data_IF_701869439056
#
_entry.id   IF_701869439056
#
_cell.length_a   1.000
_cell.length_b   1.000
_cell.length_c   1.000
_cell.angle_alpha   90.00
_cell.angle_beta   90.00
_cell.angle_gamma   90.00
#
_symmetry.space_group_name_H-M   'P 1'
#
loop_
_entity.id
_entity.type
_entity.pdbx_description
1 polymer ?
#
# COMPACT_ATOMS: atom_id res chain seq x y z
N UNK A 1 -28.40 -36.22 -42.60
CA UNK A 1 -27.97 -34.96 -42.06
C UNK A 1 -27.83 -34.69 -41.22
N UNK A 2 -26.41 -34.62 -40.61
CA UNK A 2 -25.27 -34.54 -40.25
C UNK A 2 -24.15 -33.73 -40.33
N UNK A 3 -24.39 -32.38 -40.11
CA UNK A 3 -23.40 -31.38 -40.49
C UNK A 3 -23.70 -29.65 -39.96
N UNK A 4 -23.07 -29.89 -38.36
CA UNK A 4 -23.19 -28.40 -37.78
C UNK A 4 -22.82 -28.44 -36.33
N UNK A 5 -21.10 -28.64 -36.26
CA UNK A 5 -20.84 -28.75 -34.69
C UNK A 5 -19.61 -28.52 -34.72
N UNK A 6 -18.61 -28.41 -35.66
CA UNK A 6 -17.27 -27.88 -35.81
C UNK A 6 -16.54 -26.40 -35.98
N UNK A 7 -16.80 -25.53 -35.83
CA UNK A 7 -16.57 -24.66 -36.53
C UNK A 7 -16.63 -23.77 -35.10
N UNK A 8 -17.24 -24.12 -33.83
CA UNK A 8 -17.37 -23.17 -32.79
C UNK A 8 -16.11 -23.28 -31.62
N UNK A 9 -15.32 -23.83 -31.47
CA UNK A 9 -14.23 -24.37 -30.90
C UNK A 9 -13.00 -23.73 -31.10
N UNK A 10 -12.55 -23.36 -32.38
CA UNK A 10 -11.19 -23.11 -32.75
C UNK A 10 -11.19 -21.59 -32.94
N UNK A 11 -12.43 -20.59 -32.30
CA UNK A 11 -12.20 -19.20 -31.65
C UNK A 11 -12.22 -18.91 -30.65
N UNK A 12 -12.78 -19.77 -29.67
CA UNK A 12 -12.29 -19.46 -28.18
C UNK A 12 -10.95 -19.81 -28.01
N UNK A 13 -9.97 -20.57 -28.81
CA UNK A 13 -8.67 -20.44 -28.27
C UNK A 13 -7.68 -19.35 -28.58
N UNK A 14 -8.25 -19.00 -30.38
CA UNK A 14 -6.93 -17.56 -30.34
C UNK A 14 -7.08 -16.28 -29.98
N UNK A 15 -8.08 -15.92 -28.95
CA UNK A 15 -8.70 -15.06 -28.69
C UNK A 15 -7.88 -14.73 -26.74
N UNK A 16 -7.86 -16.50 -26.79
CA UNK A 16 -7.68 -16.36 -25.01
C UNK A 16 -5.75 -16.09 -24.81
N UNK A 17 -4.76 -16.44 -25.66
CA UNK A 17 -3.61 -16.13 -25.84
C UNK A 17 -3.21 -14.74 -25.66
N UNK A 18 -4.52 -14.34 -27.02
CA UNK A 18 -3.54 -12.60 -27.37
C UNK A 18 -4.27 -11.66 -25.91
N UNK A 19 -4.69 -11.96 -24.66
CA UNK A 19 -5.20 -11.30 -23.69
C UNK A 19 -4.08 -11.58 -22.48
N UNK A 20 -3.63 -13.14 -22.42
CA UNK A 20 -2.71 -13.67 -21.52
C UNK A 20 -1.50 -13.07 -21.33
N UNK A 21 -0.70 -12.54 -22.42
CA UNK A 21 0.30 -12.25 -22.88
C UNK A 21 0.72 -11.00 -22.28
N UNK A 22 -0.13 -9.86 -22.83
CA UNK A 22 -0.52 -8.29 -22.35
C UNK A 22 -0.57 -8.35 -20.41
N UNK A 23 -1.26 -9.40 -19.99
CA UNK A 23 -1.53 -9.38 -18.77
C UNK A 23 -0.35 -9.82 -17.73
N UNK A 24 0.00 -10.68 -18.60
CA UNK A 24 0.92 -11.38 -17.60
C UNK A 24 2.47 -10.69 -17.61
N UNK A 25 2.62 -9.91 -18.78
CA UNK A 25 3.66 -9.07 -18.81
C UNK A 25 3.82 -8.04 -17.98
N UNK A 26 2.61 -6.75 -17.93
CA UNK A 26 1.98 -6.01 -17.05
C UNK A 26 2.26 -6.30 -15.46
N UNK A 27 1.64 -7.68 -15.19
CA UNK A 27 1.69 -7.80 -14.10
C UNK A 27 3.50 -7.83 -12.95
N UNK A 28 4.09 -8.45 -14.31
CA UNK A 28 5.79 -8.84 -14.11
C UNK A 28 6.38 -7.22 -14.18
N UNK A 29 6.27 -6.33 -14.93
CA UNK A 29 6.51 -5.06 -15.03
C UNK A 29 6.14 -4.57 -13.39
N UNK A 30 4.95 -4.69 -13.14
CA UNK A 30 4.53 -4.11 -11.68
C UNK A 30 5.04 -5.21 -10.50
N UNK A 31 5.32 -6.26 -10.38
CA UNK A 31 6.46 -7.13 -9.66
C UNK A 31 7.55 -6.44 -9.97
N UNK A 32 8.39 -6.23 -10.83
CA UNK A 32 9.50 -5.95 -11.01
C UNK A 32 10.17 -4.75 -10.49
N UNK A 33 9.08 -3.81 -10.77
CA UNK A 33 8.92 -2.30 -10.16
C UNK A 33 8.68 -1.90 -8.76
N UNK A 34 8.04 -2.79 -8.03
CA UNK A 34 7.31 -2.66 -7.07
C UNK A 34 8.55 -3.26 -6.11
N UNK A 35 9.48 -4.69 -6.48
CA UNK A 35 10.86 -5.19 -5.70
C UNK A 35 11.55 -4.07 -5.74
N UNK A 36 12.32 -3.39 -7.23
CA UNK A 36 12.76 -1.90 -7.27
C UNK A 36 12.89 -0.96 -6.24
N UNK A 37 11.56 -0.92 -6.34
CA UNK A 37 10.93 0.26 -5.10
C UNK A 37 10.99 -0.07 -3.63
N UNK A 38 10.86 -1.12 -3.48
CA UNK A 38 10.77 -1.29 -1.86
C UNK A 38 12.39 -1.69 -1.84
N UNK A 39 13.42 -2.33 -2.93
CA UNK A 39 14.51 -1.95 -2.40
C UNK A 39 15.58 -0.56 -2.29
N UNK A 40 15.09 0.61 -3.04
CA UNK A 40 15.24 1.81 -3.04
C UNK A 40 14.93 2.19 -1.43
N UNK A 41 13.17 2.04 -1.18
CA UNK A 41 12.67 1.95 0.23
C UNK A 41 13.46 1.76 1.15
N UNK A 42 14.01 0.45 1.20
CA UNK A 42 14.90 -0.32 2.57
C UNK A 42 16.29 0.90 2.54
N UNK A 43 16.81 0.78 1.43
CA UNK A 43 18.13 1.82 1.37
C UNK A 43 18.02 3.11 2.09
N UNK A 44 17.02 3.65 1.94
CA UNK A 44 16.38 5.13 1.71
C UNK A 44 15.92 5.12 3.83
N UNK A 45 15.47 4.40 3.91
CA UNK A 45 15.27 3.92 5.12
C UNK A 45 16.21 3.70 6.44
N UNK A 46 17.76 2.93 5.92
CA UNK A 46 18.75 3.09 6.60
C UNK A 46 19.24 4.73 6.40
N UNK A 47 19.56 5.04 5.27
CA UNK A 47 19.74 6.60 5.41
C UNK A 47 19.58 7.35 6.17
N UNK A 48 17.72 7.47 6.46
CA UNK A 48 17.02 8.27 7.15
C UNK A 48 17.38 7.71 8.91
N UNK A 49 17.43 6.35 8.99
CA UNK A 49 17.86 6.03 10.57
C UNK A 49 19.26 6.61 11.29
N UNK A 50 20.02 6.90 10.21
CA UNK A 50 21.55 7.23 10.46
C UNK A 50 21.93 8.87 10.39
N UNK A 51 20.72 8.95 9.54
CA UNK A 51 20.87 11.07 9.67
C UNK A 51 20.12 11.62 11.03
N UNK A 52 19.00 10.98 11.68
CA UNK A 52 17.70 11.53 12.11
C UNK A 52 17.88 11.27 13.39
N UNK A 53 18.63 9.46 13.68
CA UNK A 53 18.21 8.85 14.94
C UNK A 53 17.12 8.00 14.95
N UNK A 54 16.84 7.51 16.44
CA UNK A 54 15.52 6.68 16.73
C UNK A 54 14.19 7.65 16.71
N UNK A 55 15.18 8.59 17.62
CA UNK A 55 14.11 9.51 18.02
C UNK A 55 12.97 10.56 16.74
N UNK A 56 14.02 11.03 15.74
CA UNK A 56 13.69 11.84 14.34
C UNK A 56 12.99 10.41 13.56
N UNK A 57 12.95 9.21 13.73
CA UNK A 57 12.38 8.48 13.18
C UNK A 57 10.83 8.15 13.66
N UNK A 58 11.13 8.19 14.71
CA UNK A 58 9.70 8.10 15.63
C UNK A 58 8.66 9.23 15.02
N UNK A 59 9.41 10.51 15.15
CA UNK A 59 8.47 11.35 15.12
C UNK A 59 8.05 11.52 13.61
N UNK A 60 8.95 11.09 12.27
CA UNK A 60 8.88 10.96 10.88
C UNK A 60 7.37 9.77 11.09
N UNK A 61 7.84 8.35 11.60
CA UNK A 61 6.67 7.89 11.48
C UNK A 61 5.12 8.25 12.16
N UNK A 62 5.26 8.88 12.81
CA UNK A 62 3.45 9.40 13.81
C UNK A 62 2.87 10.14 12.41
N UNK A 63 3.94 10.68 11.58
CA UNK A 63 2.87 11.15 10.34
C UNK A 63 2.05 10.63 9.28
N UNK A 64 2.86 9.08 8.90
CA UNK A 64 2.19 8.33 8.19
C UNK A 64 0.41 7.90 8.55
N UNK A 65 -0.04 7.64 9.71
CA UNK A 65 -1.76 7.60 9.96
C UNK A 65 -2.09 9.09 9.31
N UNK A 66 -1.52 9.93 9.52
CA UNK A 66 -2.35 11.13 8.80
C UNK A 66 -2.51 11.30 7.22
N UNK A 67 -1.49 10.93 6.53
CA UNK A 67 -1.19 10.32 4.79
C UNK A 67 -2.22 9.67 4.89
N UNK A 68 -1.93 8.25 5.71
CA UNK A 68 -3.02 6.86 5.04
C UNK A 68 -4.41 7.62 5.05
N UNK A 69 -4.93 8.02 5.82
CA UNK A 69 -6.25 8.54 6.45
C UNK A 69 -6.73 9.30 5.12
N UNK A 70 -5.66 10.38 4.81
CA UNK A 70 -6.37 11.20 3.68
C UNK A 70 -5.99 10.82 2.66
N UNK A 71 -5.44 9.55 2.29
CA UNK A 71 -5.18 9.00 0.74
C UNK A 71 -6.48 8.03 0.89
N UNK A 72 -7.15 7.40 1.87
CA UNK A 72 -8.13 6.70 2.24
C UNK A 72 -9.15 7.42 1.90
N UNK A 73 -9.48 8.79 2.36
CA UNK A 73 -10.72 9.30 1.79
C UNK A 73 -10.80 10.26 0.82
N UNK A 74 -9.39 10.74 0.15
CA UNK A 74 -9.47 11.58 -1.45
C UNK A 74 -9.42 10.74 -2.20
N UNK A 75 -8.49 9.53 -2.58
CA UNK A 75 -8.51 8.84 -3.53
C UNK A 75 -8.51 7.20 -4.05
N UNK A 76 -8.09 7.08 -2.77
CA UNK A 76 -7.81 5.14 -2.56
C UNK A 76 -9.45 4.27 -3.36
N UNK A 77 -10.45 4.59 -3.14
CA UNK A 77 -11.72 4.06 -3.90
C UNK A 77 -12.27 4.43 -5.03
N UNK A 78 -11.45 5.88 -5.44
CA UNK A 78 -11.53 6.16 -6.77
C UNK A 78 -11.01 5.78 -7.59
N UNK A 79 -9.20 5.78 -7.33
CA UNK A 79 -8.65 4.93 -8.36
C UNK A 79 -9.46 3.31 -8.61
N UNK A 80 -9.94 2.81 -7.40
CA UNK A 80 -10.37 1.70 -8.17
C UNK A 80 -11.52 1.74 -8.85
N UNK A 81 -12.37 3.07 -8.40
CA UNK A 81 -13.80 2.96 -9.46
C UNK A 81 -13.19 3.28 -10.80
N UNK A 82 -11.91 4.79 -10.43
CA UNK A 82 -11.92 4.86 -12.35
C UNK A 82 -11.27 3.13 -12.78
N UNK A 83 -10.83 2.79 -12.61
CA UNK A 83 -9.91 1.86 -13.17
C UNK A 83 -11.14 0.69 -13.58
N UNK A 84 -12.32 0.67 -12.94
CA UNK A 84 -12.69 -0.50 -13.13
C UNK A 84 -14.21 0.15 -14.43
N UNK A 85 -14.64 0.83 -14.25
CA UNK A 85 -15.16 1.81 -15.34
C UNK A 85 -14.61 2.27 -17.04
N UNK A 86 -12.93 2.04 -16.26
CA UNK A 86 -12.30 3.14 -17.31
C UNK A 86 -12.38 1.16 -18.58
N UNK A 87 -12.14 0.08 -17.42
CA UNK A 87 -11.98 -0.81 -18.45
C UNK A 87 -13.03 -1.32 -18.94
N UNK A 88 -14.25 -1.42 -18.52
CA UNK A 88 -15.50 -1.65 -19.20
C UNK A 88 -15.22 -0.98 -20.35
N UNK A 89 -15.34 0.23 -20.52
CA UNK A 89 -15.89 0.76 -21.72
C UNK A 89 -14.40 1.22 -22.63
N UNK A 90 -13.33 0.88 -22.60
CA UNK A 90 -12.00 0.46 -23.00
C UNK A 90 -12.43 -0.41 -24.21
N UNK A 91 -12.90 -1.89 -23.29
CA UNK A 91 -13.47 -3.05 -24.68
C UNK A 91 -14.45 -2.66 -25.78
N UNK A 92 -15.23 -1.67 -25.47
CA UNK A 92 -15.85 -1.41 -26.92
C UNK A 92 -15.14 -0.21 -27.37
N UNK A 93 -14.28 0.42 -27.02
CA UNK A 93 -13.20 1.78 -27.87
C UNK A 93 -14.45 2.98 -27.26
N UNK A 94 -14.51 3.19 -26.42
CA UNK A 94 -15.51 4.11 -26.02
C UNK A 94 -14.30 4.91 -25.35
N UNK A 95 -13.42 6.17 -25.97
CA UNK A 95 -12.46 6.86 -25.34
C UNK A 95 -13.27 7.98 -24.36
N UNK A 96 -14.43 8.14 -25.53
CA UNK A 96 -14.84 9.53 -24.77
C UNK A 96 -15.39 9.29 -23.38
N UNK A 97 -15.93 8.30 -23.45
CA UNK A 97 -16.39 7.68 -21.85
C UNK A 97 -15.35 8.03 -20.96
N UNK A 98 -13.84 6.78 -21.38
CA UNK A 98 -12.63 7.21 -20.59
C UNK A 98 -12.45 8.01 -19.95
N UNK A 99 -12.57 9.02 -21.05
CA UNK A 99 -12.30 10.39 -20.73
C UNK A 99 -12.85 11.12 -19.44
N UNK A 100 -14.23 11.19 -19.59
CA UNK A 100 -15.45 11.54 -18.89
C UNK A 100 -14.89 11.18 -17.63
N UNK A 101 -15.12 9.37 -17.17
CA UNK A 101 -14.88 8.90 -16.51
C UNK A 101 -13.61 9.47 -15.10
N UNK A 102 -12.40 9.40 -16.22
CA UNK A 102 -11.50 9.84 -15.18
C UNK A 102 -11.10 11.66 -15.11
N UNK A 103 -12.01 12.49 -15.95
CA UNK A 103 -12.19 13.39 -15.59
C UNK A 103 -13.02 13.75 -14.33
N UNK A 104 -14.39 13.12 -14.46
CA UNK A 104 -15.36 13.35 -13.20
C UNK A 104 -14.79 12.89 -11.88
N UNK A 105 -13.64 12.03 -11.84
CA UNK A 105 -13.76 10.82 -10.75
C UNK A 105 -12.09 12.00 -10.41
N UNK A 106 -11.43 12.71 -10.88
CA UNK A 106 -9.97 13.35 -11.00
C UNK A 106 -11.18 14.96 -10.15
N UNK A 107 -11.56 15.52 -10.82
CA UNK A 107 -12.71 16.57 -9.92
C UNK A 107 -12.86 16.55 -8.54
N UNK A 108 -13.61 15.40 -8.44
CA UNK A 108 -14.29 14.89 -7.34
C UNK A 108 -13.14 14.47 -6.22
N UNK A 109 -12.22 13.67 -6.57
CA UNK A 109 -11.33 13.74 -5.85
C UNK A 109 -10.05 14.76 -5.33
N UNK A 110 -9.72 16.02 -6.49
CA UNK A 110 -9.30 16.95 -6.11
C UNK A 110 -9.77 18.29 -5.34
N UNK A 111 -11.30 18.29 -5.32
CA UNK A 111 -11.87 19.01 -4.43
C UNK A 111 -11.37 18.16 -2.55
N UNK A 112 -11.73 17.46 -2.72
CA UNK A 112 -12.15 16.24 -1.45
C UNK A 112 -10.38 16.59 -1.25
N UNK A 113 -9.06 16.63 -2.00
CA UNK A 113 -8.03 16.24 -2.43
C UNK A 113 -7.53 18.24 -1.26
N UNK A 114 -8.03 18.83 -1.91
CA UNK A 114 -7.84 20.59 -1.27
C UNK A 114 -8.72 20.73 -0.05
N UNK A 115 -9.45 20.46 -0.09
CA UNK A 115 -9.94 20.44 1.52
C UNK A 115 -9.40 19.84 2.50
N UNK A 116 -9.38 18.74 2.24
CA UNK A 116 -8.40 17.90 2.82
C UNK A 116 -6.95 18.24 3.57
N UNK A 117 -6.27 19.06 2.43
CA UNK A 117 -4.88 20.14 2.63
C UNK A 117 -5.34 20.80 3.55
N UNK A 118 -5.86 21.77 2.74
CA UNK A 118 -6.60 23.29 4.02
C UNK A 118 -6.68 22.55 5.18
N UNK A 119 -7.53 22.04 5.47
CA UNK A 119 -8.12 21.27 7.03
C UNK A 119 -6.30 21.33 7.47
N UNK A 120 -5.78 20.20 7.26
CA UNK A 120 -4.76 19.77 8.01
C UNK A 120 -3.64 20.69 8.52
N UNK A 121 -3.65 21.89 6.61
CA UNK A 121 -2.68 22.52 7.33
C UNK A 121 -3.03 23.96 8.32
N UNK A 122 -4.53 24.27 8.20
CA UNK A 122 -4.65 25.22 9.10
C UNK A 122 -4.94 24.66 10.57
N UNK A 123 -5.26 23.51 10.66
CA UNK A 123 -5.19 22.76 11.85
C UNK A 123 -3.82 21.54 12.08
N UNK A 124 -3.02 21.66 11.81
CA UNK A 124 -2.04 21.21 11.87
C UNK A 124 -1.35 21.06 13.60
N UNK A 125 -1.57 22.36 14.25
CA UNK A 125 -1.55 22.04 15.74
C UNK A 125 -2.25 21.49 16.82
N UNK A 126 -3.21 21.76 16.44
CA UNK A 126 -4.91 20.49 16.65
C UNK A 126 -4.50 19.27 16.64
N UNK A 127 -4.24 18.78 15.51
CA UNK A 127 -3.93 17.62 15.19
C UNK A 127 -2.43 17.24 15.94
N UNK A 128 -1.52 17.59 15.52
CA UNK A 128 -0.36 17.60 16.31
C UNK A 128 -1.20 17.03 18.03
N UNK A 129 -0.99 18.10 18.52
CA UNK A 129 -1.46 18.03 19.82
C UNK A 129 -2.25 17.03 20.68
N UNK A 130 -3.43 17.32 19.67
CA UNK A 130 -4.94 16.43 20.76
C UNK A 130 -5.03 15.10 20.25
N UNK A 131 -4.45 14.32 18.55
CA UNK A 131 -4.49 13.33 17.29
C UNK A 131 -3.25 12.74 17.52
N UNK A 132 -1.98 13.18 17.26
CA UNK A 132 -1.07 12.49 17.47
C UNK A 132 -0.03 12.61 18.96
N UNK A 133 -0.75 13.21 19.41
CA UNK A 133 0.13 13.65 20.82
C UNK A 133 1.56 13.56 20.69
N UNK A 134 1.87 14.68 19.96
CA UNK A 134 3.08 14.99 19.45
C UNK A 134 3.49 16.52 18.84
N UNK A 135 3.49 17.47 19.45
CA UNK A 135 4.00 18.93 18.76
C UNK A 135 4.72 18.82 18.07
N UNK A 136 5.84 18.32 17.92
CA UNK A 136 7.06 18.27 16.71
C UNK A 136 6.33 18.10 15.38
N UNK A 137 5.62 17.19 15.37
CA UNK A 137 4.90 17.01 14.07
C UNK A 137 4.22 17.90 13.33
N UNK A 138 3.81 18.98 13.64
CA UNK A 138 2.62 20.32 13.19
C UNK A 138 3.49 20.61 12.32
N UNK A 139 4.97 20.79 12.46
CA UNK A 139 5.30 21.78 11.08
C UNK A 139 5.82 20.61 9.60
N UNK A 140 5.72 19.00 10.34
CA UNK A 140 5.69 18.19 9.28
C UNK A 140 4.28 17.81 8.57
N UNK A 141 3.48 18.14 9.26
CA UNK A 141 2.24 17.79 8.83
C UNK A 141 1.95 18.94 7.49
N UNK A 142 1.91 20.32 7.90
CA UNK A 142 1.76 21.44 6.93
C UNK A 142 3.00 21.11 6.24
N UNK A 143 3.77 20.56 5.75
CA UNK A 143 4.45 20.49 4.33
C UNK A 143 4.14 19.15 4.27
N UNK A 144 3.58 17.97 5.28
CA UNK A 144 2.67 16.76 3.86
C UNK A 144 1.57 16.83 3.58
N UNK A 145 0.84 18.15 3.96
CA UNK A 145 -0.61 18.41 3.48
C UNK A 145 0.01 19.04 1.86
N UNK A 146 0.78 19.15 1.88
CA UNK A 146 1.25 19.83 -0.09
C UNK A 146 1.22 18.60 -0.49
N UNK A 147 1.69 17.12 -0.02
CA UNK A 147 1.67 16.04 -0.86
C UNK A 147 0.13 15.50 -1.38
N UNK A 148 -1.17 15.72 -0.90
CA UNK A 148 -2.25 15.12 -0.95
C UNK A 148 -2.93 15.21 -2.32
N UNK A 149 -2.58 16.66 -3.04
CA UNK A 149 -3.32 17.55 -4.02
C UNK A 149 -2.58 16.30 -5.29
N UNK A 150 -1.09 16.08 -4.78
CA UNK A 150 -0.17 15.77 -6.17
C UNK A 150 -0.35 14.26 -5.97
N UNK A 151 -0.41 13.36 -4.92
CA UNK A 151 -0.93 12.32 -5.12
C UNK A 151 -2.16 11.37 -5.79
N UNK A 152 -3.31 12.89 -5.69
CA UNK A 152 -4.34 12.56 -5.77
C UNK A 152 -4.02 12.54 -7.60
N UNK A 153 -3.66 13.49 -7.91
CA UNK A 153 -3.27 13.70 -9.66
C UNK A 153 -3.03 12.06 -10.11
N UNK A 154 -1.66 12.06 -9.92
CA UNK A 154 -1.05 10.71 -10.01
C UNK A 154 -2.02 9.55 -10.15
N UNK A 155 -2.95 9.23 -8.71
CA UNK A 155 -3.33 7.91 -9.02
C UNK A 155 -4.65 8.13 -9.68
N UNK A 156 -5.56 9.29 -9.93
CA UNK A 156 -6.23 9.08 -10.59
C UNK A 156 -6.03 8.77 -11.81
N UNK A 157 -4.58 8.92 -12.38
CA UNK A 157 -4.23 8.93 -13.82
C UNK A 157 -3.71 7.33 -13.69
N UNK A 158 -3.20 6.85 -12.55
CA UNK A 158 -2.82 5.54 -12.58
C UNK A 158 -4.01 4.81 -12.85
N UNK A 159 -4.72 5.11 -11.95
CA UNK A 159 -5.95 4.32 -12.62
C UNK A 159 -6.69 4.10 -13.37
N UNK A 160 -6.63 5.36 -14.83
CA UNK A 160 -6.94 4.59 -15.86
C UNK A 160 -6.34 4.01 -16.25
N UNK A 161 -4.84 4.05 -16.33
CA UNK A 161 -3.21 3.43 -17.17
C UNK A 161 -4.10 1.90 -16.64
N UNK A 162 -4.55 1.39 -15.61
CA UNK A 162 -5.19 0.58 -14.82
C UNK A 162 -5.71 0.03 -15.68
N UNK A 163 -7.20 0.23 -15.88
CA UNK A 163 -8.27 0.12 -16.29
C UNK A 163 -8.02 0.19 -18.11
N UNK A 164 -7.49 0.68 -18.88
CA UNK A 164 -6.80 -0.05 -20.41
C UNK A 164 -5.53 -0.83 -19.85
N UNK A 165 -4.97 -1.30 -18.96
CA UNK A 165 -3.88 -3.09 -18.92
C UNK A 165 -2.38 -2.35 -19.51
N UNK A 166 -2.53 -0.43 -19.31
CA UNK A 166 -0.97 -0.25 -19.54
C UNK A 166 -0.75 0.08 -18.18
N UNK A 167 0.27 -0.91 -17.31
CA UNK A 167 0.62 -0.80 -15.88
C UNK A 167 2.46 0.03 -16.36
N UNK A 168 3.00 -0.23 -17.32
CA UNK A 168 4.22 0.78 -17.27
C UNK A 168 3.45 1.72 -17.08
N UNK A 169 2.84 2.69 -17.33
CA UNK A 169 2.46 3.72 -17.05
C UNK A 169 2.64 4.08 -15.37
N UNK A 170 1.91 3.73 -14.25
CA UNK A 170 2.00 3.35 -13.03
C UNK A 170 3.35 3.05 -12.42
N UNK A 171 3.91 1.99 -13.24
CA UNK A 171 5.48 1.70 -12.66
C UNK A 171 6.19 2.33 -12.73
N UNK A 172 6.41 3.51 -13.62
CA UNK A 172 7.23 4.36 -14.07
C UNK A 172 6.97 5.49 -13.03
N UNK A 173 5.89 5.76 -12.40
CA UNK A 173 5.52 7.37 -11.85
C UNK A 173 5.76 6.62 -10.23
N UNK A 174 5.52 5.39 -10.20
CA UNK A 174 6.56 4.70 -8.93
C UNK A 174 7.55 4.47 -8.66
N UNK A 175 8.22 4.08 -9.70
CA UNK A 175 10.11 4.44 -9.45
C UNK A 175 10.48 6.25 -9.77
N UNK A 176 9.55 6.74 -10.14
CA UNK A 176 10.18 7.89 -10.36
C UNK A 176 9.91 8.75 -8.54
N UNK A 177 9.01 8.59 -8.21
CA UNK A 177 8.58 8.71 -6.83
C UNK A 177 9.44 8.64 -5.82
N UNK A 178 9.83 7.29 -5.98
CA UNK A 178 10.66 6.82 -4.93
C UNK A 178 12.39 7.22 -4.96
N UNK A 179 12.81 7.32 -6.64
CA UNK A 179 14.25 8.12 -6.97
C UNK A 179 14.15 9.46 -6.94
N UNK A 180 13.15 9.77 -7.23
CA UNK A 180 12.95 11.79 -6.95
C UNK A 180 13.18 11.83 -5.28
N UNK A 181 12.65 11.16 -4.58
CA UNK A 181 12.19 11.21 -3.06
C UNK A 181 13.62 11.25 -2.46
N UNK A 182 14.46 10.13 -3.14
CA UNK A 182 15.80 9.54 -2.20
C UNK A 182 16.52 10.27 -2.48
N UNK A 183 16.80 10.66 -4.28
CA UNK A 183 17.58 11.81 -4.27
C UNK A 183 17.57 13.46 -4.33
N UNK A 184 16.14 13.58 -3.93
CA UNK A 184 16.25 15.37 -3.29
C UNK A 184 16.55 15.58 -1.63
N UNK A 185 16.33 14.23 -0.84
CA UNK A 185 16.60 14.31 0.35
C UNK A 185 18.32 14.21 0.64
N UNK A 186 18.83 13.24 -0.47
CA UNK A 186 20.30 12.91 -0.54
C UNK A 186 21.07 15.00 -0.88
N UNK A 187 20.65 15.07 -2.04
CA UNK A 187 20.97 16.00 -2.05
C UNK A 187 20.63 17.50 -1.22
N UNK A 188 19.25 17.74 -0.40
CA UNK A 188 18.97 18.31 0.49
C UNK A 188 20.21 18.21 1.89
N UNK A 189 20.06 16.87 2.16
CA UNK A 189 21.12 16.94 3.26
C UNK A 189 22.75 17.08 3.20
N UNK A 190 23.13 17.10 1.70
CA UNK A 190 24.57 17.54 1.99
C UNK A 190 24.73 18.90 1.63
N UNK A 191 23.74 19.58 0.92
CA UNK A 191 23.53 20.82 1.14
C UNK A 191 23.42 21.55 2.00
N UNK A 192 23.02 20.77 2.99
CA UNK A 192 22.98 21.74 4.17
C UNK A 192 24.05 21.16 5.26
N UNK A 193 25.01 20.52 5.01
CA UNK A 193 26.02 19.96 5.71
C UNK A 193 27.03 21.17 5.27
N UNK A 194 27.08 21.45 3.89
CA UNK A 194 28.41 22.14 3.53
C UNK A 194 28.16 23.65 3.77
N UNK A 195 26.81 23.82 4.40
CA UNK A 195 26.33 25.17 4.62
C UNK A 195 26.01 24.93 6.51
N UNK A 196 26.72 23.99 6.93
CA UNK A 196 26.74 24.01 8.63
C UNK A 196 25.75 23.84 9.38
N UNK A 197 24.91 23.28 8.39
CA UNK A 197 23.23 23.52 9.25
C UNK A 197 23.09 21.87 9.73
N UNK A 198 22.34 21.79 10.47
CA UNK A 198 21.72 20.70 11.50
C UNK A 198 20.63 19.88 10.14
N UNK A 199 20.69 18.90 9.96
CA UNK A 199 19.86 18.12 9.24
C UNK A 199 18.58 17.57 10.29
N UNK A 200 17.29 18.32 9.85
CA UNK A 200 15.92 18.03 10.21
C UNK A 200 14.99 17.03 9.56
N UNK A 201 14.40 16.68 10.61
CA UNK A 201 13.52 15.59 10.01
C UNK A 201 11.99 16.13 9.22
N UNK A 202 12.01 17.11 9.13
CA UNK A 202 11.41 18.05 7.76
C UNK A 202 11.50 17.90 6.52
N UNK A 203 13.61 17.32 6.39
CA UNK A 203 13.59 16.97 4.97
C UNK A 203 13.23 15.71 4.35
N UNK A 204 12.93 14.53 5.26
CA UNK A 204 12.46 13.37 4.96
C UNK A 204 10.96 13.31 4.28
N UNK A 205 10.47 14.69 5.05
CA UNK A 205 8.71 14.84 4.16
C UNK A 205 8.87 15.75 3.66
N UNK A 206 9.75 16.67 3.42
CA UNK A 206 10.23 17.52 1.76
C UNK A 206 10.51 16.23 1.02
N UNK A 207 10.83 15.75 0.81
CA UNK A 207 11.46 14.79 0.36
C UNK A 207 9.91 13.99 -0.34
N UNK A 208 9.53 13.60 0.33
CA UNK A 208 8.04 12.66 0.18
C UNK A 208 7.17 14.13 -0.51
N UNK A 209 6.96 15.21 -0.43
CA UNK A 209 6.54 15.86 -1.34
C UNK A 209 6.73 16.18 -2.89
N UNK A 210 8.65 16.34 -2.97
CA UNK A 210 9.14 15.83 -4.16
C UNK A 210 8.98 15.20 -5.05
N UNK A 211 9.17 13.35 -4.20
CA UNK A 211 8.73 12.29 -4.79
C UNK A 211 6.83 12.51 -5.42
N UNK A 212 6.15 12.90 -4.76
CA UNK A 212 4.76 13.26 -5.37
C UNK A 212 4.85 13.78 -6.71
N UNK A 213 5.52 15.23 -6.29
CA UNK A 213 4.90 16.17 -7.56
C UNK A 213 6.22 15.85 -8.89
N UNK A 214 7.27 14.60 -8.34
CA UNK A 214 8.24 13.61 -9.67
C UNK A 214 6.77 12.83 -10.64
N UNK A 215 6.16 12.15 -9.46
CA UNK A 215 5.00 11.18 -10.32
C UNK A 215 4.04 11.53 -10.83
N UNK A 216 3.42 12.97 -10.10
CA UNK A 216 3.10 14.21 -10.99
C UNK A 216 2.62 14.11 -12.05
N UNK A 217 4.15 15.22 -12.59
CA UNK A 217 4.17 15.48 -13.45
C UNK A 217 4.69 14.23 -14.56
N UNK A 218 5.31 12.95 -14.53
CA UNK A 218 5.43 12.01 -15.30
C UNK A 218 3.80 11.67 -15.61
N UNK A 219 2.75 11.51 -14.57
CA UNK A 219 1.46 10.91 -14.55
C UNK A 219 0.70 11.92 -15.96
N UNK A 220 0.64 13.66 -15.84
CA UNK A 220 0.52 14.43 -16.80
C UNK A 220 0.94 14.43 -18.29
N UNK A 221 2.33 14.41 -17.96
CA UNK A 221 3.06 13.75 -19.17
C UNK A 221 2.65 12.76 -20.10
N UNK A 222 2.69 11.55 -19.34
CA UNK A 222 1.93 10.13 -19.90
C UNK A 222 0.50 10.45 -20.35
N UNK A 223 -0.33 10.84 -19.41
CA UNK A 223 -1.63 11.17 -19.98
C UNK A 223 -2.00 12.28 -21.14
N UNK A 224 -1.27 12.82 -21.07
CA UNK A 224 -1.45 13.96 -22.23
C UNK A 224 -0.61 13.32 -23.34
N UNK A 225 0.25 12.75 -23.57
CA UNK A 225 1.14 11.75 -24.61
C UNK A 225 -0.36 10.86 -25.11
N UNK A 226 -0.75 10.08 -24.08
CA UNK A 226 -1.84 8.95 -24.33
C UNK A 226 -3.10 9.93 -24.96
N UNK A 227 -3.28 11.19 -25.08
CA UNK A 227 -4.78 11.46 -25.10
C UNK A 227 -4.49 12.31 -27.05
N UNK A 228 -3.42 12.95 -26.74
CA UNK A 228 -2.71 13.02 -28.20
C UNK A 228 -2.11 12.27 -29.26
N UNK A 229 -1.86 10.69 -28.60
CA UNK A 229 -2.07 9.74 -29.80
C UNK A 229 -3.20 9.35 -30.33
N UNK A 230 -4.11 9.44 -29.75
CA UNK A 230 -5.61 9.16 -29.47
C UNK A 230 -6.36 10.03 -30.68
N UNK A 231 -5.81 11.51 -30.71
CA UNK A 231 -6.79 12.69 -31.63
C UNK A 231 -6.97 12.24 -32.85
N UNK A 232 -5.67 11.48 -33.88
CA UNK A 232 -5.64 11.32 -34.91
C UNK A 232 -7.02 10.21 -35.26
N UNK A 233 -7.46 9.51 -34.55
CA UNK A 233 -8.53 7.91 -35.06
C UNK A 233 -9.43 8.58 -34.18
N UNK A 234 -9.68 9.53 -33.90
CA UNK A 234 -11.03 10.15 -32.96
C UNK A 234 -11.52 11.44 -33.69
N UNK A 235 -12.17 11.31 -35.63
CA UNK A 235 -12.87 12.42 -35.90
C UNK A 235 -13.68 13.54 -35.62
N UNK A 236 -13.34 13.80 -34.18
CA UNK A 236 -14.60 14.82 -33.68
C UNK A 236 -14.12 14.45 -32.25
N UNK A 237 -12.75 15.28 -32.32
CA UNK A 237 -12.76 16.19 -30.88
C UNK A 237 -13.45 17.41 -30.67
N UNK A 238 -15.12 17.56 -31.01
CA UNK A 238 -15.41 18.47 -30.42
C UNK A 238 -15.50 18.67 -28.76
N UNK A 239 -14.82 20.38 -28.32
CA UNK A 239 -14.51 20.37 -26.71
C UNK A 239 -16.01 19.18 -26.42
N UNK A 240 -15.37 18.50 -24.92
CA UNK A 240 -16.70 18.14 -24.46
C UNK A 240 -17.75 18.79 -23.72
N UNK A 241 -18.80 19.26 -24.65
CA UNK A 241 -19.76 19.56 -23.59
C UNK A 241 -20.71 18.23 -23.12
N UNK A 242 -19.74 18.66 -21.98
CA UNK A 242 -20.34 17.43 -21.17
C UNK A 242 -21.96 18.18 -20.13
N UNK A 243 -22.91 17.42 -20.86
CA UNK A 243 -23.97 17.76 -20.40
C UNK A 243 -24.12 17.27 -18.92
N UNK A 244 -24.63 18.48 -18.09
CA UNK A 244 -24.62 18.23 -16.27
C UNK A 244 -25.73 16.45 -16.27
N UNK A 245 -26.35 16.06 -16.70
CA UNK A 245 -27.21 15.15 -16.66
C UNK A 245 -26.20 13.97 -16.66
N UNK A 246 -25.42 13.80 -18.02
CA UNK A 246 -23.91 12.91 -18.01
C UNK A 246 -22.82 12.89 -16.92
N UNK A 247 -22.38 14.13 -16.70
CA UNK A 247 -21.71 13.91 -15.05
C UNK A 247 -22.18 13.83 -14.21
N UNK A 248 -23.17 14.10 -13.36
CA UNK A 248 -23.79 13.59 -12.22
C UNK A 248 -24.47 11.88 -12.93
N UNK A 249 -24.34 11.58 -13.70
CA UNK A 249 -24.68 10.18 -13.83
C UNK A 249 -23.36 9.61 -13.95
N UNK A 250 -22.44 9.83 -14.20
CA UNK A 250 -20.92 9.22 -14.22
C UNK A 250 -20.69 9.46 -12.84
N UNK A 251 -20.78 10.19 -12.37
CA UNK A 251 -20.38 10.91 -10.66
C UNK A 251 -20.91 9.25 -9.88
N UNK A 252 -22.24 9.56 -9.91
CA UNK A 252 -23.22 8.76 -9.04
C UNK A 252 -22.75 7.13 -9.37
N UNK A 253 -22.53 6.92 -10.39
CA UNK A 253 -21.46 5.42 -10.84
C UNK A 253 -20.52 5.18 -10.07
N UNK A 254 -19.86 6.16 -10.51
CA UNK A 254 -17.78 6.36 -9.77
C UNK A 254 -18.60 6.20 -8.17
N UNK A 255 -19.47 7.30 -7.58
CA UNK A 255 -19.20 7.24 -5.78
C UNK A 255 -19.91 6.09 -5.23
N UNK A 256 -20.90 5.30 -6.19
CA UNK A 256 -21.18 3.95 -5.83
C UNK A 256 -20.31 3.13 -5.32
N UNK A 257 -19.49 2.50 -6.30
CA UNK A 257 -18.47 2.10 -6.10
C UNK A 257 -17.00 2.63 -5.29
N UNK A 258 -16.51 3.56 -5.55
CA UNK A 258 -15.59 4.14 -4.69
C UNK A 258 -16.25 4.49 -3.04
N UNK A 259 -17.34 5.28 -2.57
CA UNK A 259 -17.61 5.39 -1.54
C UNK A 259 -17.47 3.92 -0.50
N UNK A 260 -17.93 2.81 -1.06
CA UNK A 260 -18.04 1.58 0.12
C UNK A 260 -16.07 1.00 0.23
N UNK A 261 -15.60 1.41 -1.09
CA UNK A 261 -14.34 0.45 -0.83
C UNK A 261 -13.36 1.86 -0.40
N UNK A 262 -13.60 2.91 -0.09
CA UNK A 262 -13.01 4.26 1.05
C UNK A 262 -13.37 3.75 2.15
N UNK A 263 -14.94 3.70 2.78
CA UNK A 263 -15.08 3.63 4.09
C UNK A 263 -14.46 2.30 4.49
N UNK A 264 -14.12 1.09 3.76
CA UNK A 264 -13.46 0.01 3.98
C UNK A 264 -11.98 0.53 4.44
N UNK A 265 -11.25 0.86 3.91
CA UNK A 265 -9.79 1.61 3.84
C UNK A 265 -9.75 2.46 5.02
N UNK A 266 -10.53 3.47 5.20
CA UNK A 266 -10.63 4.45 5.85
C UNK A 266 -10.69 4.11 7.28
N UNK A 267 -11.66 2.14 7.45
CA UNK A 267 -12.02 2.13 9.10
C UNK A 267 -10.47 1.50 9.14
N UNK A 268 -9.99 0.88 8.59
CA UNK A 268 -8.53 -0.14 8.68
C UNK A 268 -7.68 1.21 9.10
N UNK A 269 -7.22 2.03 8.60
CA UNK A 269 -6.13 2.81 8.59
C UNK A 269 -6.30 3.52 9.34
N UNK A 270 -7.94 4.03 10.39
CA UNK A 270 -8.25 4.64 11.48
C UNK A 270 -7.85 3.77 12.57
N UNK A 271 -8.26 2.38 12.93
CA UNK A 271 -7.85 1.60 13.93
C UNK A 271 -6.15 1.11 13.71
N UNK A 272 -5.34 1.30 12.66
CA UNK A 272 -3.79 1.61 12.39
C UNK A 272 -3.20 2.43 12.96
N UNK A 273 -3.73 3.92 13.06
CA UNK A 273 -3.88 5.30 13.26
C UNK A 273 -3.91 5.13 15.03
N UNK A 274 -4.97 4.77 15.18
CA UNK A 274 -4.86 4.32 17.06
C UNK A 274 -3.61 3.67 17.12
N UNK A 275 -3.56 2.44 16.59
CA UNK A 275 -2.22 1.94 17.40
C UNK A 275 -0.70 2.85 17.20
N UNK A 276 -1.04 3.58 15.91
CA UNK A 276 0.52 4.01 15.52
C UNK A 276 0.56 4.91 17.12
N UNK A 277 -0.28 5.99 17.18
CA UNK A 277 -0.12 7.14 18.15
C UNK A 277 -0.25 6.39 19.63
N UNK A 278 -1.06 5.62 19.73
CA UNK A 278 -1.03 5.02 21.20
C UNK A 278 0.33 3.89 21.76
N UNK A 279 0.94 3.42 20.92
CA UNK A 279 2.09 3.13 21.07
C UNK A 279 3.34 3.52 21.96
N UNK A 280 3.65 4.70 21.55
CA UNK A 280 4.49 5.46 22.59
C UNK A 280 3.75 6.04 23.67
N UNK A 281 2.26 6.71 23.29
CA UNK A 281 1.71 7.11 24.90
C UNK A 281 1.41 5.92 25.52
N UNK A 282 1.16 4.87 25.32
CA UNK A 282 1.20 3.82 26.14
C UNK A 282 2.95 3.58 27.20
N UNK A 283 4.15 3.49 26.07
CA UNK A 283 5.11 3.26 26.71
C UNK A 283 5.56 4.51 27.57
N UNK A 284 5.07 5.77 27.70
CA UNK A 284 5.09 6.94 28.40
C UNK A 284 4.49 6.18 29.75
N UNK A 285 3.05 5.83 29.61
CA UNK A 285 2.78 5.22 31.04
C UNK A 285 3.04 4.43 31.86
N UNK A 286 4.04 3.15 30.62
CA UNK A 286 5.16 2.29 31.66
C UNK A 286 5.73 3.16 32.05
N UNK A 287 6.71 3.74 31.46
CA UNK A 287 7.61 4.90 32.34
C UNK A 287 8.53 5.52 31.59
N UNK A 288 8.18 5.17 30.23
CA UNK A 288 9.69 6.07 29.90
C UNK A 288 9.34 7.26 29.33
N UNK A 289 10.02 8.05 29.04
CA UNK A 289 10.04 9.65 29.09
C UNK A 289 10.13 9.85 27.55
N UNK A 290 9.66 10.98 27.06
CA UNK A 290 8.77 11.05 25.97
C UNK A 290 9.70 10.72 24.71
N UNK A 291 10.93 11.11 24.58
CA UNK A 291 11.95 11.13 23.33
C UNK A 291 12.52 9.88 23.82
N UNK A 292 12.54 9.25 24.89
CA UNK A 292 12.40 7.67 24.58
C UNK A 292 11.64 6.19 23.98
N UNK A 293 10.66 6.93 24.65
CA UNK A 293 9.04 6.67 24.09
C UNK A 293 9.27 6.23 22.31
N UNK A 294 9.38 7.25 22.20
CA UNK A 294 9.68 7.48 20.53
C UNK A 294 10.71 6.92 19.65
N UNK A 295 11.46 7.08 20.37
CA UNK A 295 12.82 6.55 20.18
C UNK A 295 12.44 5.36 19.27
N UNK A 296 12.13 4.23 20.80
CA UNK A 296 11.87 3.03 20.67
C UNK A 296 10.49 2.49 19.40
N UNK A 297 9.78 3.36 19.28
CA UNK A 297 8.83 3.52 18.34
C UNK A 297 9.56 3.57 16.87
N UNK A 298 10.39 4.57 17.04
CA UNK A 298 11.38 4.59 15.65
C UNK A 298 11.80 3.23 15.30
N UNK A 299 12.63 2.92 16.28
CA UNK A 299 12.98 1.28 15.97
C UNK A 299 12.64 0.88 15.71
N UNK A 300 11.14 0.55 16.26
CA UNK A 300 10.17 -0.93 15.91
C UNK A 300 9.78 -0.60 14.39
N UNK A 301 9.30 0.54 14.17
CA UNK A 301 8.31 0.78 13.06
C UNK A 301 9.08 1.60 11.60
N UNK A 302 10.18 1.96 12.33
CA UNK A 302 11.47 2.93 11.08
C UNK A 302 12.47 1.67 10.69
N UNK A 303 12.90 1.14 11.58
CA UNK A 303 14.22 0.03 11.29
C UNK A 303 13.85 -1.25 11.18
N UNK A 304 12.90 -2.02 12.34
CA UNK A 304 13.21 -3.15 12.19
C UNK A 304 12.38 -4.17 11.69
N UNK A 305 10.83 -3.38 11.69
CA UNK A 305 10.00 -4.08 10.74
C UNK A 305 9.72 -3.84 9.57
N UNK A 306 10.54 -2.74 8.74
CA UNK A 306 10.30 -2.82 7.04
C UNK A 306 12.03 -3.71 6.94
N UNK A 307 12.96 -4.31 7.72
CA UNK A 307 13.53 -4.87 7.22
C UNK A 307 13.18 -6.61 7.53
N UNK A 308 12.31 -6.59 8.50
CA UNK A 308 11.55 -8.04 8.96
C UNK A 308 10.53 -8.36 7.57
N UNK A 309 9.92 -7.70 7.13
CA UNK A 309 8.79 -7.28 6.06
C UNK A 309 9.64 -7.27 4.98
N UNK A 310 10.88 -7.06 4.81
CA UNK A 310 11.48 -7.04 3.08
C UNK A 310 11.33 -7.78 2.73
N UNK A 311 11.68 -9.64 3.01
CA UNK A 311 11.43 -10.55 2.16
C UNK A 311 9.55 -11.19 1.98
N UNK A 312 9.05 -10.65 2.32
CA UNK A 312 7.48 -10.56 2.07
C UNK A 312 7.61 -10.14 0.74
N UNK A 313 8.29 -9.55 0.32
CA UNK A 313 7.58 -9.44 -1.58
C UNK A 313 8.05 -10.36 -2.14
N UNK A 314 8.64 -11.54 -2.23
CA UNK A 314 8.60 -12.91 -2.79
C UNK A 314 7.32 -13.38 -2.42
N UNK A 315 6.57 -13.19 -1.56
CA UNK A 315 4.90 -13.89 -1.50
C UNK A 315 4.02 -13.02 -1.79
N UNK A 316 4.14 -11.39 -1.52
CA UNK A 316 3.25 -10.86 -2.84
C UNK A 316 3.63 -11.29 -4.06
N UNK A 317 4.54 -11.34 -4.24
CA UNK A 317 4.31 -11.59 -5.92
C UNK A 317 3.69 -12.85 -6.54
N UNK A 318 3.98 -14.13 -5.22
CA UNK A 318 2.95 -15.29 -5.68
C UNK A 318 1.87 -15.03 -5.42
N UNK A 319 1.42 -14.41 -4.49
CA UNK A 319 0.06 -13.77 -4.31
C UNK A 319 -0.87 -13.58 -5.29
N UNK A 320 -0.10 -12.41 -6.43
CA UNK A 320 -0.58 -11.71 -7.51
C UNK A 320 -0.86 -13.04 -8.65
N UNK A 321 -0.03 -14.15 -8.65
CA UNK A 321 -0.41 -14.87 -9.75
C UNK A 321 -1.61 -15.92 -8.93
N UNK A 322 -1.40 -16.30 -7.91
CA UNK A 322 -2.34 -17.00 -7.03
C UNK A 322 -3.62 -16.85 -7.13
N UNK A 323 -4.23 -15.68 -7.24
CA UNK A 323 -5.43 -14.81 -7.49
C UNK A 323 -6.06 -15.52 -8.58
N UNK A 324 -5.67 -15.16 -9.69
CA UNK A 324 -6.44 -15.46 -10.49
C UNK A 324 -6.36 -17.05 -11.39
N UNK A 325 -5.00 -17.61 -10.65
CA UNK A 325 -5.12 -19.28 -10.63
C UNK A 325 -6.16 -20.19 -9.64
N UNK A 326 -6.48 -19.35 -8.72
CA UNK A 326 -7.47 -19.99 -7.62
C UNK A 326 -9.06 -19.84 -7.92
N UNK A 327 -9.20 -18.23 -8.95
CA UNK A 327 -10.75 -17.82 -9.60
C UNK A 327 -10.71 -18.81 -10.52
N UNK A 328 -10.30 -19.00 -11.46
CA UNK A 328 -10.40 -20.04 -12.79
C UNK A 328 -10.93 -21.43 -12.33
N UNK A 329 -9.70 -21.85 -11.26
CA UNK A 329 -9.97 -23.36 -10.58
C UNK A 329 -11.18 -23.56 -9.39
N UNK A 330 -12.11 -22.14 -9.20
CA UNK A 330 -12.87 -22.33 -8.34
C UNK A 330 -14.43 -22.17 -9.61
N UNK A 331 -14.40 -21.24 -10.56
CA UNK A 331 -15.17 -21.40 -11.78
C UNK A 331 -15.46 -22.68 -12.54
N UNK A 332 -13.89 -23.53 -12.62
CA UNK A 332 -14.29 -24.84 -13.36
C UNK A 332 -14.46 -25.68 -11.91
N UNK A 333 -14.79 -25.58 -10.64
CA UNK A 333 -14.85 -26.55 -9.65
C UNK A 333 -14.19 -27.63 -9.27
N UNK A 334 -13.02 -27.21 -9.91
CA UNK A 334 -11.87 -27.94 -9.81
C UNK A 334 -10.92 -28.06 -8.64
N UNK A 335 -11.83 -28.40 -7.34
CA UNK A 335 -11.41 -28.47 -6.01
C UNK A 335 -9.85 -28.90 -5.68
N UNK A 336 -9.53 -30.13 -6.38
CA UNK A 336 -8.08 -30.53 -6.85
C UNK A 336 -6.95 -29.68 -6.49
N UNK A 337 -6.60 -28.91 -7.89
CA UNK A 337 -6.14 -27.63 -8.17
C UNK A 337 -6.13 -26.79 -7.22
N UNK A 338 -7.35 -26.07 -6.26
CA UNK A 338 -7.49 -25.58 -5.17
C UNK A 338 -6.38 -26.11 -4.03
N UNK A 339 -7.01 -27.31 -3.66
CA UNK A 339 -6.08 -28.19 -2.53
C UNK A 339 -4.60 -27.90 -2.56
N UNK A 340 -4.17 -28.18 -3.84
CA UNK A 340 -2.85 -28.88 -4.34
C UNK A 340 -2.38 -27.14 -4.43
N UNK A 341 -2.58 -25.89 -4.86
CA UNK A 341 -2.17 -24.29 -4.38
C UNK A 341 -2.40 -24.30 -2.99
N UNK A 342 -3.21 -24.48 -2.06
CA UNK A 342 -3.47 -24.40 -0.65
C UNK A 342 -2.18 -25.16 0.31
N UNK A 343 -2.34 -26.44 -0.47
CA UNK A 343 -0.86 -27.29 0.48
C UNK A 343 0.74 -26.45 -0.10
N UNK A 344 1.04 -26.14 -1.29
CA UNK A 344 1.68 -25.71 -2.02
C UNK A 344 2.12 -23.88 -1.28
N UNK A 345 1.07 -23.29 -1.30
CA UNK A 345 1.25 -22.05 -0.48
C UNK A 345 1.79 -22.53 0.86
N UNK A 346 0.97 -22.86 1.63
CA UNK A 346 1.25 -23.31 3.20
C UNK A 346 2.55 -23.78 3.49
N UNK A 347 3.24 -24.87 2.75
CA UNK A 347 4.35 -25.28 2.54
C UNK A 347 5.23 -24.09 2.25
N UNK A 348 5.23 -23.64 1.49
CA UNK A 348 6.51 -22.64 0.98
C UNK A 348 6.77 -21.63 1.70
N UNK A 349 5.21 -20.98 1.92
CA UNK A 349 5.13 -19.71 3.14
C UNK A 349 5.90 -20.15 4.28
N UNK A 350 5.53 -21.60 4.70
CA UNK A 350 6.12 -21.92 5.96
C UNK A 350 7.71 -22.05 5.58
N UNK A 351 8.23 -23.27 4.91
CA UNK A 351 9.51 -23.10 4.50
C UNK A 351 10.61 -21.69 4.34
N UNK A 352 9.83 -20.24 3.75
CA UNK A 352 10.38 -19.64 3.75
C UNK A 352 10.66 -18.22 4.68
N UNK A 353 9.25 -18.81 5.24
CA UNK A 353 9.24 -17.65 6.65
C UNK A 353 10.53 -18.72 7.90
N UNK A 354 10.22 -19.80 8.18
CA UNK A 354 11.41 -20.44 9.00
C UNK A 354 12.67 -19.86 8.55
N UNK A 355 12.92 -20.06 7.03
CA UNK A 355 14.48 -19.55 7.05
C UNK A 355 14.79 -18.35 7.04
N UNK A 356 13.38 -17.45 6.75
CA UNK A 356 13.96 -15.78 7.18
C UNK A 356 13.87 -15.85 9.07
N UNK A 357 12.91 -16.63 9.85
CA UNK A 357 13.42 -16.38 10.72
C UNK A 357 14.62 -17.18 11.43
N UNK A 358 15.51 -18.11 10.99
CA UNK A 358 16.50 -18.52 11.30
C UNK A 358 17.54 -17.74 10.42
N UNK A 359 17.78 -16.95 9.38
CA UNK A 359 18.01 -15.34 9.22
C UNK A 359 18.25 -14.67 10.18
N UNK A 360 17.14 -14.14 10.85
CA UNK A 360 17.10 -13.48 11.55
C UNK A 360 17.29 -13.88 13.08
N UNK A 361 17.25 -14.83 13.67
CA UNK A 361 18.04 -15.23 14.95
C UNK A 361 18.92 -15.33 15.10
N UNK A 362 19.65 -15.53 13.79
CA UNK A 362 21.63 -15.40 14.02
C UNK A 362 21.74 -14.51 13.78
N UNK A 363 21.47 -13.63 12.92
CA UNK A 363 21.90 -12.63 12.39
C UNK A 363 21.66 -11.26 12.66
N UNK A 364 20.16 -11.26 13.02
CA UNK A 364 19.28 -9.85 13.82
C UNK A 364 20.12 -9.32 14.48
N UNK A 365 21.09 -9.23 15.45
CA UNK A 365 21.80 -8.09 16.43
C UNK A 365 22.90 -7.89 15.43
N UNK A 366 23.70 -8.99 14.44
CA UNK A 366 24.31 -8.12 13.70
C UNK A 366 23.61 -6.87 12.83
N UNK A 367 22.67 -7.67 12.12
CA UNK A 367 22.13 -6.13 11.04
C UNK A 367 21.49 -5.43 12.00
N UNK A 368 21.21 -5.36 13.17
CA UNK A 368 20.95 -4.51 13.70
C UNK A 368 21.75 -3.05 14.35
N UNK A 369 22.96 -3.95 14.25
CA UNK A 369 24.15 -2.94 14.51
C UNK A 369 24.63 -2.80 13.62
N UNK A 370 25.29 -3.29 12.53
CA UNK A 370 25.70 -3.05 11.14
C UNK A 370 24.77 -1.94 10.69
N UNK A 371 23.68 -2.14 10.14
CA UNK A 371 22.78 -1.35 9.22
C UNK A 371 22.28 -0.13 10.15
N UNK A 372 22.19 -0.17 11.31
CA UNK A 372 21.49 1.17 11.98
C UNK A 372 21.34 1.64 13.46
N UNK A 373 23.01 1.20 13.35
CA UNK A 373 23.89 1.11 14.86
C UNK A 373 23.08 1.28 15.81
N UNK A 374 22.39 0.25 16.26
CA UNK A 374 21.23 0.12 17.80
C UNK A 374 21.21 -1.50 18.03
N UNK A 375 21.33 -1.68 19.12
CA UNK A 375 21.52 -3.29 19.70
C UNK A 375 19.86 -3.15 19.85
N UNK A 376 19.03 -2.23 20.33
CA UNK A 376 17.66 -2.29 20.42
C UNK A 376 16.80 -3.01 19.20
N UNK A 377 17.57 -2.54 17.79
CA UNK A 377 16.99 -2.67 16.27
C UNK A 377 16.92 -4.55 16.51
N UNK A 378 18.41 -4.87 16.77
CA UNK A 378 18.89 -6.11 16.58
C UNK A 378 17.65 -6.78 17.49
N UNK A 379 17.57 -6.80 18.82
CA UNK A 379 16.76 -7.29 19.66
C UNK A 379 15.03 -7.10 19.02
N UNK A 380 14.76 -6.37 18.62
CA UNK A 380 13.43 -6.19 17.57
C UNK A 380 13.61 -7.17 16.40
N UNK A 381 14.58 -7.30 15.90
CA UNK A 381 14.61 -7.87 13.99
C UNK A 381 14.43 -9.23 14.83
N UNK A 382 15.28 -10.00 15.35
CA UNK A 382 15.34 -11.49 16.06
C UNK A 382 14.16 -11.61 16.94
N UNK A 383 13.36 -11.23 17.69
CA UNK A 383 11.75 -11.11 18.19
C UNK A 383 10.91 -11.32 16.96
N UNK A 384 10.93 -10.28 15.54
CA UNK A 384 10.17 -10.31 14.66
C UNK A 384 10.31 -11.00 13.80
N UNK A 385 11.62 -11.62 14.32
CA UNK A 385 11.58 -13.03 12.95
C UNK A 385 10.56 -13.86 13.01
N UNK A 386 10.05 -14.21 14.17
CA UNK A 386 9.18 -15.54 14.54
C UNK A 386 8.21 -14.76 13.76
N UNK A 387 7.52 -13.64 13.20
CA UNK A 387 6.32 -13.18 12.35
C UNK A 387 6.24 -13.81 10.92
N UNK A 388 7.32 -14.40 10.59
CA UNK A 388 7.74 -14.40 9.02
C UNK A 388 6.77 -15.68 9.13
N UNK A 389 7.15 -16.76 9.44
CA UNK A 389 6.38 -18.03 8.68
C UNK A 389 4.41 -17.75 9.00
N UNK A 390 4.57 -16.53 10.01
CA UNK A 390 2.47 -16.34 10.12
C UNK A 390 2.30 -15.78 9.06
N UNK A 391 3.32 -14.70 8.34
CA UNK A 391 2.72 -13.22 8.14
C UNK A 391 2.84 -14.28 6.66
N UNK A 392 3.83 -14.96 5.85
CA UNK A 392 3.54 -15.25 5.04
C UNK A 392 2.67 -16.69 4.77
N UNK A 393 2.06 -17.48 5.20
CA UNK A 393 1.03 -18.47 5.25
C UNK A 393 -0.29 -17.15 5.34
N UNK A 394 -0.21 -16.55 6.03
CA UNK A 394 -1.70 -15.12 6.30
C UNK A 394 -1.54 -14.80 4.88
N UNK A 395 -0.48 -14.00 4.44
CA UNK A 395 -0.84 -13.22 2.93
C UNK A 395 -1.40 -13.95 1.79
N UNK A 396 -0.56 -15.52 1.63
CA UNK A 396 -0.71 -16.57 1.07
C UNK A 396 -2.41 -17.02 1.07
N UNK A 397 -2.65 -17.34 2.18
CA UNK A 397 -4.39 -17.53 2.39
C UNK A 397 -5.34 -17.25 2.26
N UNK A 398 -4.99 -15.34 2.25
CA UNK A 398 -6.09 -14.61 1.67
C UNK A 398 -6.38 -14.17 0.61
N UNK A 399 -5.45 -14.23 -0.15
CA UNK A 399 -4.87 -14.28 -1.58
C UNK A 399 -5.97 -15.28 -2.16
N UNK A 400 -5.86 -16.40 -1.52
CA UNK A 400 -6.74 -18.02 -2.13
C UNK A 400 -8.17 -17.37 -1.58
N UNK A 401 -8.29 -16.88 -0.08
CA UNK A 401 -10.02 -16.57 0.35
C UNK A 401 -10.29 -14.99 -1.12
N UNK A 402 -9.00 -14.36 -1.38
CA UNK A 402 -10.00 -13.53 -2.26
C UNK A 402 -10.19 -14.22 -3.59
N UNK A 403 -9.23 -15.11 -4.12
CA UNK A 403 -9.22 -15.79 -5.32
C UNK A 403 -10.93 -16.75 -4.98
N UNK A 404 -11.53 -17.04 -4.07
CA UNK A 404 -12.36 -18.05 -4.07
C UNK A 404 -14.06 -16.74 -3.87
N UNK A 405 -13.67 -15.39 -4.01
CA UNK A 405 -14.54 -14.34 -4.24
C UNK A 405 -15.02 -14.02 -2.33
N UNK A 406 -14.27 -14.74 -1.34
CA UNK A 406 -14.71 -14.24 0.34
C UNK A 406 -13.57 -13.21 0.76
N UNK A 407 -13.87 -11.88 0.01
CA UNK A 407 -13.13 -10.73 0.32
C UNK A 407 -13.74 -10.20 1.84
N UNK A 408 -15.24 -10.35 1.80
CA UNK A 408 -15.80 -9.68 3.12
C UNK A 408 -15.13 -11.02 4.55
N UNK A 409 -14.71 -12.19 4.22
CA UNK A 409 -14.08 -12.78 5.48
C UNK A 409 -13.13 -12.71 5.60
N UNK A 410 -12.07 -12.37 4.37
CA UNK A 410 -10.64 -11.39 5.13
C UNK A 410 -10.46 -10.20 5.48
N UNK A 411 -11.76 -9.45 5.05
CA UNK A 411 -11.57 -7.94 5.55
C UNK A 411 -11.74 -8.41 7.03
N UNK A 412 -13.08 -9.34 7.45
CA UNK A 412 -13.45 -9.21 9.12
C UNK A 412 -11.96 -10.37 10.22
N UNK A 413 -11.36 -10.58 9.24
CA UNK A 413 -10.34 -11.77 10.48
C UNK A 413 -8.72 -10.74 10.09
N UNK A 414 -8.65 -9.85 9.34
CA UNK A 414 -7.97 -8.75 9.43
C UNK A 414 -8.15 -7.60 10.37
N UNK A 415 -9.26 -7.39 10.28
CA UNK A 415 -9.89 -6.44 11.47
C UNK A 415 -10.22 -6.81 12.92
N UNK A 416 -10.32 -8.58 13.05
CA UNK A 416 -10.12 -8.91 14.59
C UNK A 416 -8.87 -8.99 15.03
N UNK A 417 -7.94 -9.65 13.69
CA UNK A 417 -6.28 -9.55 14.31
C UNK A 417 -5.31 -7.81 14.70
N UNK A 418 -6.40 -7.49 14.18
CA UNK A 418 -6.02 -5.78 13.97
C UNK A 418 -6.52 -5.23 16.03
N UNK A 419 -8.01 -5.73 15.79
CA UNK A 419 -8.53 -5.61 17.32
C UNK A 419 -7.73 -6.77 18.67
N UNK A 420 -7.17 -7.68 18.60
CA UNK A 420 -6.19 -8.49 19.00
C UNK A 420 -5.40 -7.45 19.32
N UNK A 421 -4.46 -6.53 18.31
CA UNK A 421 -3.17 -5.94 18.41
C UNK A 421 -3.55 -4.95 19.36
N UNK A 422 -4.49 -3.79 19.03
CA UNK A 422 -4.55 -2.76 19.71
C UNK A 422 -5.29 -2.99 21.25
N UNK A 423 -5.40 -4.21 21.40
CA UNK A 423 -5.74 -5.02 23.18
C UNK A 423 -4.67 -5.36 23.60
N UNK A 424 -3.32 -5.95 22.93
CA UNK A 424 -2.06 -5.57 23.53
C UNK A 424 -1.59 -4.29 23.79
N UNK A 425 -1.70 -3.16 22.99
CA UNK A 425 -1.55 -1.81 22.86
C UNK A 425 -1.79 -1.22 24.36
N UNK A 426 -3.30 -1.69 24.34
CA UNK A 426 -3.77 -0.94 25.60
C UNK A 426 -3.82 -1.36 26.98
N UNK A 427 -3.28 -2.90 27.00
CA UNK A 427 -3.56 -3.37 28.30
C UNK A 427 -1.89 -4.45 28.54
N UNK A 428 -1.36 -4.69 27.55
CA UNK A 428 0.03 -5.30 27.66
C UNK A 428 1.07 -4.33 27.88
N UNK A 429 1.20 -2.78 26.64
CA UNK A 429 2.46 -2.08 26.99
C UNK A 429 2.46 -1.59 27.85
N UNK A 430 1.39 -1.16 28.73
CA UNK A 430 1.45 -0.38 30.25
C UNK A 430 2.15 -1.27 31.51
N UNK A 431 2.04 -2.96 30.99
CA UNK A 431 2.19 -3.62 32.04
C UNK A 431 3.78 -4.73 31.55
N UNK A 432 4.25 -4.51 29.93
CA UNK A 432 5.52 -5.30 30.03
C UNK A 432 6.19 -4.38 28.96
N UNK A 433 5.88 -2.94 28.89
CA UNK A 433 6.59 -2.16 28.35
C UNK A 433 6.41 -2.75 26.51
N UNK A 434 7.41 -2.45 26.08
CA UNK A 434 7.58 -2.57 24.15
C UNK A 434 7.28 -4.33 23.74
N UNK A 435 8.09 -5.13 24.73
CA UNK A 435 7.37 -6.32 24.81
C UNK A 435 5.75 -6.80 24.85
N UNK A 436 5.49 -6.57 25.01
CA UNK A 436 3.85 -6.54 25.32
C UNK A 436 3.54 -6.21 24.01
N UNK A 437 3.62 -5.43 23.44
CA UNK A 437 3.36 -5.15 21.51
C UNK A 437 3.89 -6.00 20.91
N UNK A 438 5.53 -6.57 21.27
CA UNK A 438 5.94 -7.42 20.17
C UNK A 438 5.05 -8.55 20.53
N UNK A 439 4.71 -9.40 21.38
CA UNK A 439 3.71 -10.25 21.77
C UNK A 439 2.24 -9.72 21.11
N UNK A 440 2.01 -9.01 21.00
CA UNK A 440 1.13 -8.43 20.49
C UNK A 440 0.65 -8.39 19.34
N UNK A 441 1.86 -7.95 18.01
CA UNK A 441 1.88 -8.49 16.97
C UNK A 441 1.91 -10.31 16.39
N UNK A 442 2.84 -11.14 17.41
CA UNK A 442 2.82 -12.54 17.15
C UNK A 442 1.56 -13.02 17.39
N UNK A 443 0.67 -12.50 18.45
CA UNK A 443 -0.50 -13.57 18.92
C UNK A 443 -1.73 -13.00 17.54
N UNK A 444 -1.98 -11.44 16.86
CA UNK A 444 -2.41 -11.24 16.34
C UNK A 444 -1.93 -11.95 14.59
N UNK A 445 -1.12 -11.60 14.38
CA UNK A 445 -0.96 -12.88 12.89
C UNK A 445 -1.21 -14.30 13.29
N UNK A 446 -1.04 -14.80 14.54
CA UNK A 446 -1.30 -16.33 14.95
C UNK A 446 -2.89 -16.55 15.02
N UNK A 447 -3.34 -15.14 15.49
CA UNK A 447 -5.32 -15.37 15.17
C UNK A 447 -5.39 -14.97 13.57
N UNK A 448 -5.12 -14.60 12.78
CA UNK A 448 -5.33 -14.19 11.86
C UNK A 448 -4.37 -15.54 10.98
N UNK A 449 -3.63 -16.43 10.98
CA UNK A 449 -3.34 -17.43 10.20
C UNK A 449 -4.55 -18.62 10.23
N UNK A 450 -4.75 -18.71 11.79
CA UNK A 450 -5.60 -19.87 12.19
C UNK A 450 -6.85 -19.43 11.59
N UNK A 451 -7.49 -18.21 11.71
CA UNK A 451 -8.91 -17.56 10.97
C UNK A 451 -9.03 -18.42 9.36
N UNK A 452 -7.62 -17.76 8.75
CA UNK A 452 -8.11 -17.80 7.33
C UNK A 452 -7.73 -19.24 6.94
N UNK A 453 -6.68 -20.06 7.27
CA UNK A 453 -6.98 -21.26 7.39
C UNK A 453 -7.88 -22.74 7.68
N UNK A 454 -8.92 -22.12 8.99
CA UNK A 454 -9.82 -22.78 9.27
C UNK A 454 -11.04 -22.18 8.12
N UNK A 455 -11.12 -21.36 7.48
CA UNK A 455 -12.15 -20.37 6.46
C UNK A 455 -11.79 -21.59 5.24
N UNK A 456 -10.40 -21.44 4.72
CA UNK A 456 -9.90 -22.16 3.41
C UNK A 456 -10.70 -23.62 3.78
N UNK A 457 -10.34 -24.51 4.97
CA UNK A 457 -10.37 -25.85 5.44
C UNK A 457 -11.86 -26.07 5.09
N UNK A 458 -12.96 -24.96 5.71
CA UNK A 458 -14.03 -24.97 5.73
C UNK A 458 -14.85 -24.93 4.51
N UNK A 459 -13.92 -24.31 3.77
CA UNK A 459 -15.00 -23.95 2.32
C UNK A 459 -14.89 -25.73 1.01
N UNK A 460 -13.90 -26.84 2.17
CA UNK A 460 -13.54 -27.97 1.07
C UNK A 460 -14.24 -29.09 1.61
N UNK A 461 -14.85 -29.05 2.77
CA UNK A 461 -15.74 -30.07 3.63
C UNK A 461 -17.03 -29.84 3.01
#
# INVERSE_FOLDING_TARGET
MSFRSSTFRIRRSFTMDTVKKPLITGTLILTATGFASRFIGFFYRIFLSRTFGAEGMGIYQLTAPVLALSFSLTVSGMQTAISKFVAGRALSKDYRSCALHLFTGFLISMILSVLCTVLIYCYADPIARSFLLEERTAPLLRILSLSIPLSTVHSCVNGYFYGIKKTSVPALCQLAEQISRVGSVYLIYHACLAHGLQPTVSFAVVGLVIGEAASTLLSIVAIRAHFSALVPSMKSFAPVSVSSGEFCQTARGLLSLAVPLALNRIIINFLQSIEAIFIPNKLMSYGYGNAAALSVYGVLTGMSLPLVLFPSAITNSICVLLLPIVSEADSAQNVHTIKKAVRGCVRYGFLLGVLCTLIFLFGGNFLGQFLYQSSLAGDFIVILGFLCPLMYIASTLNSILNGLGKTGLTFLYSMLSLFVRLAFVFVAIPLWGIHGYLYGLLASQFVQTLLCMYAVRSYYR
#
